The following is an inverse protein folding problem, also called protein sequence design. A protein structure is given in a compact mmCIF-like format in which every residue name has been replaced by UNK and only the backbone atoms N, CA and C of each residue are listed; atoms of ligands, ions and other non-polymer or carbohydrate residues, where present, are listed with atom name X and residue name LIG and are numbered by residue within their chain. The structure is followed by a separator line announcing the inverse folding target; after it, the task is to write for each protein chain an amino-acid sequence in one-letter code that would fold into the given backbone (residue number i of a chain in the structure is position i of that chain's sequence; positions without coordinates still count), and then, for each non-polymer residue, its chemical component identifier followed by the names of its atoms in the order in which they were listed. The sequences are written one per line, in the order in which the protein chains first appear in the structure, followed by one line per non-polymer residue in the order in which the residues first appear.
data_IF_890358845410
#
_entry.id   IF_890358845410
#
_cell.length_a   1.000
_cell.length_b   1.000
_cell.length_c   1.000
_cell.angle_alpha   90.00
_cell.angle_beta   90.00
_cell.angle_gamma   90.00
#
_symmetry.space_group_name_H-M   'P 1'
#
loop_
_entity.id
_entity.type
_entity.pdbx_description
1 polymer ?
#
# COMPACT_ATOMS: atom_id res chain seq x y z
N UNK A 1 22.91 12.05 -10.58
CA UNK A 1 22.82 11.21 -9.23
C UNK A 1 22.27 11.67 -7.87
N UNK A 2 22.68 12.93 -8.16
CA UNK A 2 22.55 13.90 -5.87
C UNK A 2 20.80 14.22 -6.01
N UNK A 3 19.86 14.29 -6.99
CA UNK A 3 19.21 15.06 -7.18
C UNK A 3 17.92 13.94 -6.95
N UNK A 4 17.96 12.76 -6.95
CA UNK A 4 16.73 11.33 -6.83
C UNK A 4 17.31 11.54 -5.09
N UNK A 5 18.34 11.02 -4.71
CA UNK A 5 18.29 10.94 -3.43
C UNK A 5 17.80 11.88 -2.51
N UNK A 6 18.14 13.35 -3.00
CA UNK A 6 17.67 14.66 -2.23
C UNK A 6 15.91 15.19 -2.54
N UNK A 7 15.41 14.68 -3.38
CA UNK A 7 13.96 14.05 -3.81
C UNK A 7 13.28 13.11 -3.01
N UNK A 8 13.77 11.69 -2.23
CA UNK A 8 13.55 10.53 -1.60
C UNK A 8 13.38 11.31 -0.44
N UNK A 9 14.58 11.58 0.16
CA UNK A 9 14.48 12.35 1.40
C UNK A 9 13.79 13.56 1.86
N UNK A 10 13.17 14.24 0.65
CA UNK A 10 12.35 15.21 0.85
C UNK A 10 11.20 15.09 0.89
N UNK A 11 10.91 14.06 0.06
CA UNK A 11 9.51 12.83 -0.04
C UNK A 11 9.02 12.48 1.16
N UNK A 12 9.80 11.54 2.18
CA UNK A 12 9.91 10.81 3.42
C UNK A 12 9.58 11.80 4.54
N UNK A 13 10.29 12.97 4.89
CA UNK A 13 10.28 14.13 5.37
C UNK A 13 8.86 14.53 5.55
N UNK A 14 8.48 14.67 4.85
CA UNK A 14 6.77 14.94 4.21
C UNK A 14 6.16 14.33 4.54
N UNK A 15 5.83 12.81 4.58
CA UNK A 15 4.77 11.82 4.59
C UNK A 15 5.28 11.64 6.04
N UNK A 16 6.53 11.81 6.62
CA UNK A 16 6.49 11.68 7.81
C UNK A 16 5.72 13.14 8.91
N UNK A 17 5.64 14.04 8.68
CA UNK A 17 4.90 14.96 9.10
C UNK A 17 3.40 14.47 9.35
N UNK A 18 2.88 14.19 8.13
CA UNK A 18 1.64 13.41 8.39
C UNK A 18 1.00 11.96 8.79
N UNK A 19 1.71 11.46 8.89
CA UNK A 19 1.72 10.04 9.64
C UNK A 19 1.42 10.09 10.82
N UNK A 20 2.23 10.87 11.95
CA UNK A 20 1.71 10.84 13.07
C UNK A 20 0.12 10.78 13.86
N UNK A 21 -0.62 11.59 12.56
CA UNK A 21 -2.09 11.30 12.86
C UNK A 21 -2.69 10.95 12.05
N UNK A 22 -1.92 9.92 11.05
CA UNK A 22 -2.87 9.70 10.13
C UNK A 22 -3.41 8.22 9.91
N UNK A 23 -4.74 7.47 9.84
CA UNK A 23 -5.48 6.73 9.52
C UNK A 23 -5.56 5.91 8.66
N UNK A 24 -4.94 6.52 7.44
CA UNK A 24 -4.80 6.22 5.92
C UNK A 24 -3.60 5.50 5.53
N UNK A 25 -2.52 5.84 5.99
CA UNK A 25 -1.30 5.75 5.68
C UNK A 25 -0.77 4.45 6.60
N UNK A 26 -0.04 3.18 5.56
CA UNK A 26 0.65 2.19 6.51
C UNK A 26 2.07 2.54 6.55
N UNK A 27 2.36 1.22 7.85
CA UNK A 27 4.03 1.25 7.71
C UNK A 27 3.97 -0.16 7.37
N UNK A 28 5.38 -0.55 6.56
CA UNK A 28 5.64 -2.25 5.77
C UNK A 28 5.19 -2.82 7.00
N UNK A 29 5.22 -2.73 8.54
CA UNK A 29 5.11 -3.74 9.37
C UNK A 29 3.26 -3.68 9.58
N UNK A 30 2.53 -2.63 9.20
CA UNK A 30 1.14 -2.82 9.19
C UNK A 30 0.98 -3.40 8.08
N UNK A 31 1.51 -3.35 7.31
CA UNK A 31 0.73 -4.11 5.82
C UNK A 31 0.91 -5.47 5.93
N UNK A 32 2.23 -5.56 6.41
CA UNK A 32 2.91 -7.45 6.79
C UNK A 32 1.95 -8.06 7.98
N UNK A 33 1.82 -7.21 8.77
CA UNK A 33 0.80 -7.67 10.28
C UNK A 33 -0.43 -7.77 9.96
N UNK A 34 -1.33 -6.63 9.25
CA UNK A 34 -2.28 -7.03 7.93
C UNK A 34 -2.46 -8.64 7.29
N UNK A 35 -1.44 -8.58 6.85
CA UNK A 35 -1.40 -9.70 5.81
C UNK A 35 -1.40 -11.03 6.49
N UNK A 36 -0.48 -11.01 7.57
CA UNK A 36 -0.14 -12.34 8.59
C UNK A 36 -1.73 -12.44 9.34
N UNK A 37 -2.36 -11.70 9.73
CA UNK A 37 -3.51 -11.72 10.40
C UNK A 37 -4.57 -12.35 9.51
N UNK A 38 -4.96 -11.92 8.06
CA UNK A 38 -5.75 -12.06 7.46
C UNK A 38 -5.34 -13.60 7.26
N UNK A 39 -3.90 -14.44 6.60
CA UNK A 39 -3.71 -15.69 6.25
C UNK A 39 -3.79 -16.72 7.29
N UNK A 40 -3.40 -16.16 8.26
CA UNK A 40 -3.57 -17.04 9.96
C UNK A 40 -5.28 -17.11 10.21
N UNK A 41 -5.60 -16.27 10.53
CA UNK A 41 -7.52 -16.52 10.40
C UNK A 41 -7.96 -17.00 9.33
N UNK A 42 -7.53 -16.71 8.04
CA UNK A 42 -8.36 -17.61 7.05
C UNK A 42 -8.68 -19.72 7.89
N UNK A 43 -7.07 -19.52 8.39
CA UNK A 43 -6.94 -21.14 8.26
C UNK A 43 -7.68 -21.52 9.65
N UNK A 44 -8.37 -20.84 10.39
CA UNK A 44 -8.96 -21.29 11.71
C UNK A 44 -10.04 -20.50 12.40
N UNK A 45 -11.21 -20.82 11.82
CA UNK A 45 -12.11 -19.71 11.77
C UNK A 45 -12.79 -19.42 13.30
N UNK A 46 -12.83 -20.65 14.22
CA UNK A 46 -13.19 -20.96 15.40
C UNK A 46 -13.03 -19.71 16.17
N UNK A 47 -12.28 -18.24 16.62
CA UNK A 47 -12.21 -17.12 17.33
C UNK A 47 -12.50 -16.11 16.31
N UNK A 48 -13.58 -15.75 15.57
CA UNK A 48 -13.51 -14.75 14.95
C UNK A 48 -13.33 -13.14 15.88
N UNK A 49 -12.48 -12.50 16.47
CA UNK A 49 -13.24 -11.51 17.02
C UNK A 49 -13.62 -10.35 16.38
N UNK A 50 -14.43 -9.35 16.93
CA UNK A 50 -14.68 -8.36 15.87
C UNK A 50 -13.60 -7.72 15.24
N UNK A 51 -12.63 -7.56 15.52
CA UNK A 51 -11.20 -6.85 14.99
C UNK A 51 -11.03 -7.47 14.19
N UNK A 52 -10.87 -8.74 13.85
CA UNK A 52 -10.42 -9.93 12.75
C UNK A 52 -11.68 -9.76 11.52
N UNK A 53 -13.14 -9.82 12.03
CA UNK A 53 -14.15 -9.16 10.70
C UNK A 53 -14.11 -7.81 10.40
N UNK A 54 -13.93 -7.26 11.08
CA UNK A 54 -13.98 -5.85 10.22
C UNK A 54 -12.51 -5.99 9.27
N UNK A 55 -11.74 -6.30 9.82
CA UNK A 55 -10.08 -6.55 8.76
C UNK A 55 -10.87 -7.52 7.69
N UNK A 56 -11.16 -8.18 7.28
CA UNK A 56 -11.75 -9.25 6.49
C UNK A 56 -12.78 -8.59 5.41
N UNK A 57 -13.82 -7.87 5.98
CA UNK A 57 -14.49 -6.49 5.33
C UNK A 57 -13.67 -5.59 4.75
N UNK A 58 -12.81 -4.95 5.10
CA UNK A 58 -11.91 -3.75 4.69
C UNK A 58 -10.70 -4.06 3.71
N UNK A 59 -9.88 -5.43 4.40
CA UNK A 59 -9.11 -5.93 3.10
C UNK A 59 -8.97 -7.17 3.03
N UNK A 60 -8.69 -7.28 1.67
CA UNK A 60 -8.23 -8.47 0.92
C UNK A 60 -6.92 -8.94 0.86
N UNK A 61 -6.36 -10.53 1.13
CA UNK A 61 -5.20 -11.14 0.46
C UNK A 61 -5.06 -11.21 -0.85
N UNK A 62 -4.11 -10.68 -1.87
CA UNK A 62 -4.17 -11.10 -2.91
C UNK A 62 -2.39 -11.52 -3.48
N UNK A 63 -2.40 -12.50 -4.18
CA UNK A 63 -0.68 -13.00 -4.84
C UNK A 63 -0.69 -12.40 -5.86
N UNK A 64 0.23 -11.55 -5.94
CA UNK A 64 1.14 -11.14 -7.24
C UNK A 64 2.48 -11.78 -7.54
N UNK A 65 2.45 -12.21 -8.59
CA UNK A 65 4.04 -12.66 -8.74
C UNK A 65 4.97 -13.30 -7.53
N UNK A 66 4.11 -14.29 -7.14
CA UNK A 66 4.64 -14.96 -5.49
C UNK A 66 4.79 -14.07 -4.79
N UNK A 67 4.25 -12.63 -4.26
CA UNK A 67 4.50 -12.30 -3.28
C UNK A 67 3.00 -11.70 -3.01
N UNK A 68 2.49 -11.85 -1.34
CA UNK A 68 1.27 -11.35 -1.05
C UNK A 68 0.82 -10.27 -0.51
N UNK A 69 0.02 -9.48 -1.34
CA UNK A 69 -0.46 -8.31 -0.88
C UNK A 69 -1.83 -7.67 -0.50
N UNK A 70 -1.51 -6.73 0.57
CA UNK A 70 -2.47 -6.30 1.33
C UNK A 70 -3.32 -5.23 0.09
N UNK A 71 -4.86 -5.70 -0.42
CA UNK A 71 -5.60 -4.81 -0.95
C UNK A 71 -6.60 -4.59 -0.75
N UNK A 72 -7.35 -2.98 -1.17
CA UNK A 72 -9.01 -2.77 -1.12
C UNK A 72 -9.90 -3.04 -2.23
N UNK A 73 -11.07 -3.98 -1.82
CA UNK A 73 -11.99 -3.48 -2.85
C UNK A 73 -12.35 -2.18 -3.32
N UNK A 74 -12.52 -1.50 -4.28
CA UNK A 74 -13.03 -0.89 -4.62
C UNK A 74 -14.65 -1.45 -4.95
N UNK A 75 -15.87 -0.80 -4.61
CA UNK A 75 -17.49 -1.48 -5.30
C UNK A 75 -17.85 -0.73 -6.06
N UNK A 76 -17.49 0.82 -5.62
CA UNK A 76 -18.36 1.42 -6.85
C UNK A 76 -17.26 1.74 -8.06
N UNK A 77 -16.17 2.15 -8.06
CA UNK A 77 -15.43 1.90 -9.40
C UNK A 77 -15.19 0.77 -9.96
N UNK A 78 -15.35 -0.59 -9.10
CA UNK A 78 -14.90 -2.13 -9.65
C UNK A 78 -13.54 -2.22 -9.66
N UNK A 79 -12.61 -1.78 -8.72
CA UNK A 79 -10.75 -1.38 -8.91
C UNK A 79 -10.90 -2.31 -7.47
N UNK A 80 -9.32 -2.94 -7.66
CA UNK A 80 -8.91 -3.68 -6.95
C UNK A 80 -7.29 -2.49 -6.41
N UNK A 81 -7.44 -1.90 -5.49
CA UNK A 81 -6.42 -0.72 -4.96
C UNK A 81 -5.35 -1.42 -3.92
N UNK A 82 -4.06 -1.51 -4.29
CA UNK A 82 -3.23 -2.39 -3.47
C UNK A 82 -2.78 -1.01 -2.82
N UNK A 83 -2.53 -1.89 -1.56
CA UNK A 83 -1.85 -0.97 0.09
C UNK A 83 -0.30 -0.73 -0.61
N UNK A 84 0.23 0.37 -0.96
CA UNK A 84 1.37 0.32 -0.89
C UNK A 84 1.78 1.11 0.42
N UNK A 85 3.25 0.50 0.94
CA UNK A 85 3.52 0.85 2.43
C UNK A 85 4.55 2.02 2.28
N UNK A 86 4.27 3.41 3.38
CA UNK A 86 4.63 4.48 2.31
C UNK A 86 6.28 4.46 2.33
N UNK A 87 6.75 3.70 2.88
CA UNK A 87 8.21 3.60 2.77
C UNK A 87 8.63 2.66 1.44
N UNK A 88 7.57 2.55 0.98
CA UNK A 88 8.08 1.80 -0.69
C UNK A 88 7.24 3.03 -2.01
N UNK A 89 6.56 4.00 -1.07
CA UNK A 89 5.92 4.87 -2.12
C UNK A 89 6.31 5.27 -3.19
N UNK A 90 7.96 6.06 -2.71
CA UNK A 90 8.81 7.09 -3.32
C UNK A 90 9.46 6.11 -4.88
N UNK A 91 9.56 4.85 -3.95
CA UNK A 91 10.38 3.88 -5.43
C UNK A 91 9.23 3.51 -6.17
N UNK A 92 8.15 2.95 -5.84
CA UNK A 92 7.23 2.84 -6.72
C UNK A 92 6.69 3.71 -7.31
N UNK A 93 6.55 5.16 -6.78
CA UNK A 93 6.61 6.56 -7.71
C UNK A 93 7.51 6.46 -9.18
N UNK A 94 8.99 6.52 -8.39
CA UNK A 94 9.98 6.57 -9.05
C UNK A 94 10.22 5.69 -10.40
N UNK A 95 9.77 4.27 -10.01
CA UNK A 95 9.48 3.39 -11.16
C UNK A 95 8.83 3.48 -12.19
N UNK A 96 7.59 3.93 -11.69
CA UNK A 96 6.35 4.05 -12.77
C UNK A 96 6.91 5.26 -14.02
N UNK A 97 7.33 6.24 -12.90
CA UNK A 97 7.60 7.66 -13.42
C UNK A 97 8.88 7.62 -14.37
N UNK A 98 9.46 6.51 -14.57
CA UNK A 98 10.47 6.20 -15.40
C UNK A 98 10.32 5.33 -16.36
N UNK A 99 9.22 4.78 -16.05
CA UNK A 99 8.89 3.39 -16.76
C UNK A 99 7.99 4.01 -17.83
N UNK A 100 7.41 4.88 -17.86
CA UNK A 100 6.41 5.71 -18.62
C UNK A 100 7.13 7.34 -19.75
N UNK A 101 8.60 7.13 -19.39
CA UNK A 101 9.41 7.86 -20.38
C UNK A 101 9.55 9.31 -19.59
N UNK A 102 9.74 9.34 -18.38
CA UNK A 102 9.47 10.84 -17.45
C UNK A 102 8.70 11.86 -18.18
N UNK A 103 7.38 10.92 -18.29
CA UNK A 103 6.42 11.71 -18.15
C UNK A 103 6.06 12.59 -17.12
N UNK A 104 5.48 13.94 -17.44
CA UNK A 104 4.63 14.67 -16.38
C UNK A 104 3.86 13.90 -16.21
N UNK A 105 2.72 14.66 -14.59
CA UNK A 105 2.13 14.06 -13.72
C UNK A 105 0.95 13.49 -14.61
N UNK A 106 0.47 13.98 -16.18
CA UNK A 106 -0.89 13.48 -17.05
C UNK A 106 -0.29 12.26 -17.44
N UNK A 107 1.16 11.94 -17.57
CA UNK A 107 1.52 10.80 -18.53
C UNK A 107 1.33 9.48 -16.86
N UNK A 108 1.85 9.52 -16.02
CA UNK A 108 2.15 9.15 -14.31
C UNK A 108 0.75 8.60 -13.82
N UNK A 109 -0.60 9.12 -14.07
CA UNK A 109 -2.04 9.04 -13.71
C UNK A 109 -2.49 8.75 -14.93
N UNK A 110 -2.12 7.45 -15.36
CA UNK A 110 -3.14 7.04 -16.79
C UNK A 110 -4.54 6.76 -15.56
N UNK A 111 -5.53 7.44 -16.43
CA UNK A 111 -7.29 6.86 -15.85
C UNK A 111 -7.31 5.44 -16.70
#
# INVERSE_FOLDING_TARGET
MDNIIEHKTRFYKFVEQYLKNSRMVYTQDDVKNKIEQIVTNRSNPSTKEMKIYNLFQAFKVIEIGGVNRLAKLDEEDNLVKYICAYEELFDEIDKYHKTVGHGGIHKTLKE
#
